data_IF_724802714873
#
_entry.id   IF_724802714873
#
_cell.length_a   1.000
_cell.length_b   1.000
_cell.length_c   1.000
_cell.angle_alpha   90.00
_cell.angle_beta   90.00
_cell.angle_gamma   90.00
#
_symmetry.space_group_name_H-M   'P 1'
#
loop_
_entity.id
_entity.type
_entity.pdbx_description
1 polymer ?
#
# COMPACT_ATOMS: atom_id res chain seq x y z
N UNK A 1 -8.38 0.10 -15.07
CA UNK A 1 -7.05 0.83 -15.69
C UNK A 1 -7.65 1.34 -17.21
N UNK A 2 -8.52 2.19 -17.51
CA UNK A 2 -9.21 2.81 -18.70
C UNK A 2 -7.81 3.37 -19.60
N UNK A 3 -7.74 1.85 -20.49
CA UNK A 3 -7.39 2.58 -22.23
C UNK A 3 -7.80 2.40 -23.18
N UNK A 4 -7.90 3.89 -24.11
CA UNK A 4 -8.77 4.17 -25.14
C UNK A 4 -7.81 4.48 -26.19
N UNK A 5 -8.05 3.69 -27.19
CA UNK A 5 -7.51 3.96 -28.26
C UNK A 5 -9.28 4.90 -29.69
N UNK A 6 -8.18 5.64 -29.89
CA UNK A 6 -9.02 6.83 -30.65
C UNK A 6 -8.54 7.04 -31.96
N UNK A 7 -9.20 7.66 -33.35
CA UNK A 7 -8.44 7.63 -34.86
C UNK A 7 -8.89 9.04 -34.85
N UNK A 8 -8.72 10.42 -35.06
CA UNK A 8 -9.29 11.47 -36.17
C UNK A 8 -8.32 12.16 -36.52
N UNK A 9 -8.89 12.98 -37.72
CA UNK A 9 -8.21 13.68 -38.34
C UNK A 9 -6.95 14.19 -38.47
N UNK A 10 -6.42 14.71 -37.00
CA UNK A 10 -5.85 15.43 -36.06
C UNK A 10 -5.37 14.25 -35.29
N UNK A 11 -3.43 14.50 -34.14
CA UNK A 11 -3.71 13.91 -32.68
C UNK A 11 -4.46 15.04 -31.64
N UNK A 12 -4.67 16.09 -32.14
CA UNK A 12 -5.16 16.68 -31.49
C UNK A 12 -6.55 16.49 -31.06
N UNK A 13 -7.41 16.12 -32.03
CA UNK A 13 -9.05 15.87 -31.87
C UNK A 13 -9.05 14.38 -31.70
N UNK A 14 -8.41 13.52 -31.98
CA UNK A 14 -8.04 11.95 -31.14
C UNK A 14 -7.84 12.10 -29.77
N UNK A 15 -7.15 12.81 -29.30
CA UNK A 15 -7.33 13.41 -27.72
C UNK A 15 -8.09 13.39 -27.40
N UNK A 16 -8.68 14.63 -27.77
CA UNK A 16 -9.95 15.29 -27.10
C UNK A 16 -10.94 14.14 -27.42
N UNK A 17 -11.28 13.69 -28.36
CA UNK A 17 -12.40 12.49 -28.04
C UNK A 17 -12.04 11.56 -27.11
N UNK A 18 -10.90 11.09 -27.03
CA UNK A 18 -10.55 10.26 -25.89
C UNK A 18 -10.91 10.47 -24.36
N UNK A 19 -10.27 12.02 -24.05
CA UNK A 19 -10.57 12.73 -23.09
C UNK A 19 -12.12 12.71 -22.67
N UNK A 20 -12.80 13.50 -24.11
CA UNK A 20 -13.93 13.27 -23.10
C UNK A 20 -14.86 12.12 -23.31
N UNK A 21 -14.61 10.94 -23.87
CA UNK A 21 -14.99 9.47 -23.26
C UNK A 21 -14.71 9.13 -21.85
N UNK A 22 -13.28 9.58 -21.52
CA UNK A 22 -12.79 9.00 -20.17
C UNK A 22 -13.39 9.32 -19.00
N UNK A 23 -13.87 11.29 -19.01
CA UNK A 23 -14.37 12.25 -18.15
C UNK A 23 -12.74 12.87 -17.85
N UNK A 24 -11.73 12.50 -18.17
CA UNK A 24 -10.23 12.89 -17.57
C UNK A 24 -10.15 14.07 -18.48
N UNK A 25 -8.86 15.31 -17.93
CA UNK A 25 -8.08 16.12 -18.68
C UNK A 25 -6.76 15.65 -19.18
N UNK A 26 -6.27 16.65 -20.02
CA UNK A 26 -5.02 16.36 -20.02
C UNK A 26 -3.65 15.63 -19.57
N UNK A 27 -3.93 16.34 -18.02
CA UNK A 27 -2.91 16.61 -17.30
C UNK A 27 -3.02 15.14 -16.65
N UNK A 28 -4.53 14.40 -16.66
CA UNK A 28 -4.56 13.09 -15.96
C UNK A 28 -4.52 12.18 -16.97
N UNK A 29 -3.70 11.78 -17.78
CA UNK A 29 -3.74 10.71 -18.83
C UNK A 29 -1.90 11.01 -19.57
N UNK A 30 -1.60 10.08 -19.68
CA UNK A 30 -0.72 9.51 -20.69
C UNK A 30 -1.18 9.42 -22.24
N UNK A 31 -0.56 9.90 -23.16
CA UNK A 31 -0.73 9.92 -24.87
C UNK A 31 0.30 8.89 -25.73
N UNK A 32 -0.44 7.95 -26.16
CA UNK A 32 0.71 7.45 -27.08
C UNK A 32 0.25 7.37 -28.49
N UNK A 33 1.05 8.20 -29.20
CA UNK A 33 0.54 8.41 -30.78
C UNK A 33 1.05 7.00 -31.41
N UNK A 34 0.20 6.38 -31.80
CA UNK A 34 0.67 5.37 -32.89
C UNK A 34 0.63 5.09 -33.77
N UNK A 35 -0.10 6.30 -34.57
CA UNK A 35 -0.10 6.58 -35.99
C UNK A 35 -0.06 8.24 -36.16
N UNK A 36 0.83 8.78 -37.17
CA UNK A 36 0.62 10.62 -37.76
C UNK A 36 -0.45 10.22 -38.03
N UNK A 37 -0.81 11.70 -38.73
CA UNK A 37 -1.76 11.56 -39.75
C UNK A 37 -1.15 11.90 -40.97
N UNK A 38 -1.80 11.57 -42.07
CA UNK A 38 -1.07 11.88 -43.31
C UNK A 38 -2.12 12.28 -44.67
N UNK A 39 -1.70 13.60 -44.81
CA UNK A 39 -2.76 14.26 -45.51
C UNK A 39 -2.39 13.51 -46.66
N UNK A 40 -3.80 13.09 -47.46
CA UNK A 40 -3.75 12.50 -48.91
C UNK A 40 -4.04 14.03 -50.15
N UNK A 41 -3.37 13.23 -50.90
CA UNK A 41 -3.16 13.84 -52.31
C UNK A 41 -4.08 13.75 -52.86
N UNK A 42 -4.88 14.88 -53.28
CA UNK A 42 -6.46 15.26 -53.99
C UNK A 42 -7.46 14.46 -53.06
N UNK A 43 -7.51 13.98 -52.43
CA UNK A 43 -8.68 13.06 -51.04
C UNK A 43 -8.25 12.03 -51.25
N UNK A 44 -7.12 11.13 -51.74
CA UNK A 44 -6.97 10.03 -51.76
C UNK A 44 -5.46 9.57 -50.51
N UNK A 45 -5.63 8.79 -50.10
CA UNK A 45 -5.32 8.10 -49.08
C UNK A 45 -4.62 9.24 -48.15
N UNK A 46 -5.55 9.97 -47.68
CA UNK A 46 -5.43 10.36 -46.23
C UNK A 46 -5.36 9.12 -45.15
N UNK A 47 -4.70 9.35 -44.09
CA UNK A 47 -4.44 8.44 -42.80
C UNK A 47 -4.92 9.40 -41.80
N UNK A 48 -5.51 8.96 -40.92
CA UNK A 48 -6.23 9.56 -39.59
C UNK A 48 -4.94 9.36 -38.52
N UNK A 49 -5.04 10.02 -37.66
CA UNK A 49 -4.00 9.76 -36.52
C UNK A 49 -4.84 8.86 -35.45
N UNK A 50 -3.77 7.99 -35.27
CA UNK A 50 -4.46 6.83 -34.06
C UNK A 50 -3.72 7.38 -32.74
N UNK A 51 -4.39 7.28 -31.47
CA UNK A 51 -3.92 7.74 -30.19
C UNK A 51 -4.24 6.81 -29.17
N UNK A 52 -3.46 6.03 -28.61
CA UNK A 52 -4.08 5.60 -27.03
C UNK A 52 -3.37 6.31 -25.80
N UNK A 53 -4.63 6.45 -25.30
CA UNK A 53 -4.83 7.44 -24.43
C UNK A 53 -4.67 6.17 -22.85
N UNK A 54 -4.06 6.46 -22.23
CA UNK A 54 -4.40 5.79 -20.76
C UNK A 54 -3.87 6.65 -19.75
N UNK A 55 -5.36 6.55 -18.60
CA UNK A 55 -5.40 7.29 -16.91
C UNK A 55 -4.07 6.93 -16.79
N UNK A 56 -3.33 8.54 -16.08
CA UNK A 56 -2.14 8.64 -15.54
C UNK A 56 -2.27 8.15 -14.36
N UNK A 57 -1.93 7.22 -13.45
CA UNK A 57 -2.42 6.96 -12.28
C UNK A 57 -1.46 8.10 -11.12
N UNK A 58 -2.57 9.14 -10.83
CA UNK A 58 -2.31 10.43 -9.32
C UNK A 58 -1.19 9.51 -8.81
N UNK A 59 -0.18 10.07 -8.34
CA UNK A 59 0.75 9.85 -7.57
C UNK A 59 0.53 9.71 -6.17
N UNK A 60 0.53 8.96 -5.67
CA UNK A 60 0.62 8.81 -4.10
C UNK A 60 0.58 9.62 -2.89
N UNK A 61 1.07 10.91 -3.42
CA UNK A 61 1.26 11.84 -2.90
C UNK A 61 0.19 13.30 -3.25
N UNK A 62 -0.81 13.00 -3.88
CA UNK A 62 -1.78 14.12 -4.28
C UNK A 62 -3.48 13.46 -4.26
N UNK A 63 -3.32 12.47 -3.65
CA UNK A 63 -4.83 11.62 -3.36
C UNK A 63 -5.52 13.09 -2.50
N UNK A 64 -6.62 13.42 -2.70
CA UNK A 64 -7.72 14.04 -1.65
C UNK A 64 -8.59 13.01 -0.48
N UNK A 65 -8.48 13.97 0.32
CA UNK A 65 -9.62 13.47 1.75
C UNK A 65 -10.99 12.80 0.82
N UNK A 66 -11.23 13.18 -0.25
CA UNK A 66 -12.63 12.47 -0.71
C UNK A 66 -12.44 10.99 -1.51
N UNK A 67 -10.91 11.24 -1.94
CA UNK A 67 -10.07 9.55 -2.53
C UNK A 67 -10.12 8.80 -1.31
N UNK A 68 -9.10 8.90 -0.45
CA UNK A 68 -8.91 8.53 0.66
C UNK A 68 -10.69 7.78 1.33
N UNK A 69 -11.47 8.84 1.46
CA UNK A 69 -13.02 7.90 1.72
C UNK A 69 -13.50 6.95 1.12
N UNK A 70 -13.16 7.20 -0.27
CA UNK A 70 -13.85 5.92 -1.28
C UNK A 70 -13.03 4.88 -1.15
N UNK A 71 -11.75 5.09 -1.31
CA UNK A 71 -10.71 3.62 -0.88
C UNK A 71 -11.05 3.29 0.64
N UNK A 72 -11.52 3.78 1.73
CA UNK A 72 -12.34 3.35 2.44
C UNK A 72 -13.50 2.66 2.54
N UNK A 73 -14.17 2.83 2.33
CA UNK A 73 -15.19 2.86 1.85
C UNK A 73 -15.19 0.95 1.46
N UNK A 74 -14.28 1.15 -0.14
CA UNK A 74 -14.09 0.25 -1.10
C UNK A 74 -13.52 -0.95 0.48
N UNK A 75 -12.40 -0.50 0.78
CA UNK A 75 -12.18 -1.66 1.40
C UNK A 75 -12.75 -2.17 2.71
N UNK A 76 -13.95 -1.72 3.57
CA UNK A 76 -14.75 -2.12 3.97
C UNK A 76 -15.76 -3.22 3.80
N UNK A 77 -16.13 -2.70 2.43
CA UNK A 77 -17.07 -3.60 1.64
C UNK A 77 -16.08 -4.94 1.10
N UNK A 78 -15.36 -4.82 0.75
CA UNK A 78 -14.41 -5.96 0.74
C UNK A 78 -14.14 -6.74 1.77
N UNK A 79 -13.52 -6.40 2.42
CA UNK A 79 -13.77 -7.00 3.83
C UNK A 79 -14.82 -7.51 4.57
N UNK A 80 -15.78 -6.90 4.44
CA UNK A 80 -17.07 -7.14 4.68
C UNK A 80 -17.67 -8.37 4.44
N UNK A 81 -17.69 -8.11 2.97
CA UNK A 81 -17.93 -9.58 1.68
C UNK A 81 -17.33 -10.40 2.23
N UNK A 82 -15.94 -10.67 2.37
CA UNK A 82 -14.99 -11.47 2.95
C UNK A 82 -15.27 -12.57 4.24
N UNK A 83 -15.39 -11.79 5.37
CA UNK A 83 -15.93 -11.77 6.46
C UNK A 83 -16.69 -12.95 6.57
N UNK A 84 -17.69 -12.26 5.83
CA UNK A 84 -19.19 -12.87 5.56
C UNK A 84 -19.10 -14.60 4.74
N UNK A 85 -18.04 -14.39 4.08
CA UNK A 85 -18.29 -15.81 3.17
C UNK A 85 -17.08 -16.87 3.96
N UNK A 86 -16.20 -16.23 4.96
CA UNK A 86 -15.47 -16.87 6.20
C UNK A 86 -16.51 -17.05 7.13
N UNK A 87 -18.00 -16.54 7.16
CA UNK A 87 -18.43 -17.26 8.27
C UNK A 87 -18.07 -16.39 9.59
N UNK A 88 -17.25 -15.46 9.57
CA UNK A 88 -16.38 -15.15 10.64
C UNK A 88 -17.34 -13.58 10.86
N UNK A 89 -17.60 -13.75 12.09
CA UNK A 89 -18.26 -12.15 12.65
C UNK A 89 -17.47 -11.23 13.10
N UNK A 90 -16.95 -10.15 12.64
CA UNK A 90 -16.68 -8.82 13.18
C UNK A 90 -17.22 -7.66 12.51
N UNK A 91 -16.67 -6.24 13.34
CA UNK A 91 -16.89 -5.13 12.84
C UNK A 91 -15.97 -4.67 12.35
N UNK A 92 -16.21 -3.70 10.95
CA UNK A 92 -14.99 -2.84 9.75
C UNK A 92 -15.22 -1.78 10.11
N UNK A 93 -14.31 -1.28 10.71
CA UNK A 93 -14.55 0.50 10.66
C UNK A 93 -13.26 1.11 10.20
N UNK A 94 -13.69 2.46 8.91
CA UNK A 94 -12.67 3.33 8.72
C UNK A 94 -12.26 4.07 10.44
N UNK A 95 -10.85 4.14 9.98
CA UNK A 95 -10.29 5.15 11.19
C UNK A 95 -9.15 5.86 10.32
N UNK A 96 -9.01 6.92 11.16
CA UNK A 96 -7.97 8.08 10.62
C UNK A 96 -7.12 8.32 11.80
N UNK A 97 -6.03 7.70 12.03
CA UNK A 97 -5.03 8.19 13.18
C UNK A 97 -3.90 8.80 12.33
N UNK A 98 -3.12 9.78 13.26
CA UNK A 98 -2.02 10.18 12.62
C UNK A 98 -2.25 10.80 10.91
N UNK A 99 -3.16 11.44 10.55
CA UNK A 99 -3.57 11.05 8.76
C UNK A 99 -3.42 10.00 8.09
N UNK A 100 -3.14 8.64 8.76
CA UNK A 100 -3.34 7.41 8.25
C UNK A 100 -4.79 6.91 8.58
N UNK A 101 -5.24 6.34 6.90
CA UNK A 101 -6.51 6.01 7.34
C UNK A 101 -6.24 4.51 7.41
N UNK A 102 -6.90 4.19 8.42
CA UNK A 102 -7.09 2.93 8.36
C UNK A 102 -8.54 1.72 8.58
N UNK A 103 -8.08 0.78 8.13
CA UNK A 103 -9.89 0.25 8.29
C UNK A 103 -9.80 -1.20 9.37
N UNK A 104 -9.97 -1.09 10.50
CA UNK A 104 -9.72 -1.80 11.58
C UNK A 104 -11.17 -2.76 10.94
N UNK A 105 -10.69 -4.45 11.62
CA UNK A 105 -11.47 -5.55 11.65
C UNK A 105 -11.45 -5.61 13.44
N UNK A 106 -12.66 -5.47 13.77
CA UNK A 106 -13.18 -5.63 15.28
C UNK A 106 -13.94 -7.04 15.65
N UNK A 107 -13.10 -8.00 16.51
CA UNK A 107 -14.08 -9.11 16.79
C UNK A 107 -14.90 -8.45 17.38
N UNK A 108 -16.29 -9.88 18.40
CA UNK A 108 -17.04 -9.64 19.05
C UNK A 108 -16.62 -9.75 20.62
N UNK A 109 -15.55 -10.11 20.76
CA UNK A 109 -14.92 -10.18 21.75
C UNK A 109 -13.59 -10.02 21.60
N UNK A 110 -12.74 -9.92 23.27
CA UNK A 110 -11.66 -9.77 23.15
C UNK A 110 -10.90 -11.07 23.13
N UNK A 111 -9.58 -11.52 22.30
CA UNK A 111 -8.81 -12.67 22.08
C UNK A 111 -9.99 -13.60 20.99
N UNK A 112 -11.07 -13.35 20.66
CA UNK A 112 -11.48 -14.07 19.72
C UNK A 112 -11.01 -14.84 18.90
N UNK A 113 -10.68 -16.39 18.66
CA UNK A 113 -10.13 -16.98 17.93
C UNK A 113 -10.38 -16.95 16.44
N UNK A 114 -10.86 -16.24 15.87
CA UNK A 114 -11.13 -15.82 14.13
C UNK A 114 -10.09 -14.66 13.89
N UNK A 115 -10.35 -13.52 15.11
CA UNK A 115 -9.12 -12.86 14.69
C UNK A 115 -7.65 -13.30 15.05
N UNK A 116 -7.80 -14.11 15.27
CA UNK A 116 -6.54 -14.64 15.57
C UNK A 116 -5.82 -15.81 14.37
N UNK A 117 -6.89 -15.43 13.96
CA UNK A 117 -7.01 -16.38 12.41
C UNK A 117 -6.29 -15.93 11.28
N UNK A 118 -7.13 -14.70 11.15
CA UNK A 118 -7.44 -13.32 10.06
C UNK A 118 -5.79 -12.22 10.55
N UNK A 119 -4.81 -12.65 11.29
CA UNK A 119 -3.84 -11.77 11.60
C UNK A 119 -2.73 -13.17 11.09
N UNK A 120 -3.35 -14.34 11.45
CA UNK A 120 -2.29 -15.45 11.11
C UNK A 120 -0.53 -15.47 11.81
N UNK A 121 -0.15 -16.26 11.10
CA UNK A 121 1.24 -16.58 12.32
C UNK A 121 2.34 -15.42 11.51
N UNK A 122 2.61 -14.26 12.96
CA UNK A 122 3.60 -13.38 12.58
C UNK A 122 2.82 -12.53 11.86
N UNK A 123 1.48 -12.36 11.94
CA UNK A 123 1.11 -11.26 10.76
C UNK A 123 1.13 -11.59 9.10
N UNK A 124 1.31 -12.86 9.30
CA UNK A 124 0.97 -12.95 7.48
C UNK A 124 -0.30 -13.10 6.78
N UNK A 125 -1.05 -13.58 7.48
CA UNK A 125 -2.45 -13.44 6.84
C UNK A 125 -3.00 -12.64 6.70
N UNK A 126 -2.71 -10.91 7.66
CA UNK A 126 -3.16 -10.07 7.73
C UNK A 126 -2.47 -8.85 6.47
N UNK A 127 -1.01 -9.72 6.18
CA UNK A 127 -0.43 -9.17 5.15
C UNK A 127 -0.93 -9.44 3.87
N UNK A 128 -1.16 -10.50 3.80
CA UNK A 128 -2.50 -11.33 2.63
C UNK A 128 -3.15 -10.70 1.98
N UNK A 129 -4.31 -10.18 3.58
CA UNK A 129 -5.41 -9.27 3.57
C UNK A 129 -5.36 -7.96 2.81
N UNK A 130 -4.32 -7.46 3.67
CA UNK A 130 -4.02 -6.20 3.06
C UNK A 130 -3.19 -5.88 1.77
N UNK A 131 -2.59 -7.00 1.19
CA UNK A 131 -2.49 -7.02 -0.64
C UNK A 131 -3.31 -7.05 -1.07
N UNK A 132 -4.32 -8.01 -0.77
CA UNK A 132 -5.38 -7.85 -1.68
C UNK A 132 -6.54 -6.94 -1.70
N UNK A 133 -6.69 -6.50 -0.67
CA UNK A 133 -7.38 -5.09 -0.03
C UNK A 133 -6.89 -4.21 -1.31
N UNK A 134 -5.66 -3.99 -0.93
CA UNK A 134 -4.48 -3.04 -2.21
C UNK A 134 -4.63 -2.79 -3.58
N UNK A 135 -5.60 -4.34 -3.98
CA UNK A 135 -5.42 -4.82 -5.42
C UNK A 135 -6.51 -4.10 -5.96
N UNK A 136 -7.41 -4.99 -4.77
CA UNK A 136 -9.24 -4.49 -5.22
C UNK A 136 -9.70 -2.99 -5.21
N UNK A 137 -8.70 -2.21 -4.43
CA UNK A 137 -9.20 -0.49 -4.04
C UNK A 137 -8.47 0.09 -5.83
N UNK A 138 -7.25 -0.19 -6.34
CA UNK A 138 -6.68 -0.13 -7.62
C UNK A 138 -7.21 -0.51 -8.73
N UNK A 139 -8.27 -1.60 -8.34
CA UNK A 139 -9.25 -2.14 -9.63
C UNK A 139 -10.29 -1.19 -9.87
N UNK A 140 -10.80 -0.61 -8.42
CA UNK A 140 -11.76 0.01 -8.79
C UNK A 140 -11.96 1.33 -8.53
N UNK A 141 -10.90 2.38 -8.64
CA UNK A 141 -10.15 3.82 -8.23
C UNK A 141 -9.40 3.74 -9.60
N UNK A 142 -8.47 2.95 -9.77
CA UNK A 142 -7.40 3.11 -10.41
C UNK A 142 -6.37 3.86 -9.79
N UNK A 143 -6.27 4.16 -8.99
CA UNK A 143 -5.32 4.58 -7.93
C UNK A 143 -4.48 4.05 -7.22
N UNK A 144 -3.04 4.41 -6.52
CA UNK A 144 -2.86 3.40 -5.36
C UNK A 144 -3.26 3.58 -3.98
N UNK A 145 -3.49 2.47 -3.76
CA UNK A 145 -4.03 2.17 -2.34
C UNK A 145 -3.36 3.02 -0.72
N UNK A 146 -3.92 3.67 -0.28
CA UNK A 146 -3.16 4.11 0.50
C UNK A 146 -3.81 3.83 1.92
N UNK A 147 -4.88 2.82 2.02
CA UNK A 147 -5.43 2.24 3.19
C UNK A 147 -4.75 1.40 4.04
N UNK A 148 -4.93 0.96 5.24
CA UNK A 148 -3.71 0.28 5.88
C UNK A 148 -5.10 -0.58 6.47
N UNK A 149 -4.97 -1.78 6.39
CA UNK A 149 -6.00 -3.06 7.25
C UNK A 149 -5.36 -3.30 8.45
N UNK A 150 -5.80 -2.99 9.63
CA UNK A 150 -5.17 -3.46 11.04
C UNK A 150 -6.36 -4.62 11.34
N UNK A 151 -6.49 -5.35 12.40
CA UNK A 151 -7.42 -6.27 12.84
C UNK A 151 -6.76 -6.40 14.69
N UNK A 152 -8.01 -5.66 15.46
CA UNK A 152 -7.49 -5.22 16.46
C UNK A 152 -6.47 -5.02 17.28
N UNK A 153 -5.77 -3.14 16.48
CA UNK A 153 -4.97 -2.66 17.06
C UNK A 153 -3.59 -3.90 17.26
N UNK A 154 -3.36 -5.21 15.56
CA UNK A 154 -2.32 -5.90 15.90
C UNK A 154 -1.01 -5.39 16.05
N UNK A 155 -1.28 -4.79 15.23
CA UNK A 155 0.74 -3.63 14.01
C UNK A 155 1.17 -3.12 15.41
N UNK A 156 0.03 -2.25 16.07
CA UNK A 156 0.17 -1.37 17.41
C UNK A 156 0.70 -2.22 18.31
N UNK A 157 0.59 -3.20 18.88
CA UNK A 157 0.47 -4.31 19.53
C UNK A 157 1.72 -4.46 19.45
N UNK A 158 2.13 -5.45 17.97
CA UNK A 158 3.28 -6.00 17.63
C UNK A 158 4.56 -4.91 17.87
N UNK A 159 3.93 -3.70 17.50
CA UNK A 159 5.05 -3.00 17.68
C UNK A 159 5.96 -2.45 19.47
N UNK A 160 4.68 -2.35 20.01
CA UNK A 160 4.93 -2.15 21.15
C UNK A 160 5.80 -3.14 22.01
N UNK A 161 5.41 -4.67 21.80
CA UNK A 161 6.00 -5.42 22.13
C UNK A 161 7.51 -5.99 21.97
N UNK A 162 7.83 -5.19 20.23
CA UNK A 162 8.88 -5.37 20.12
C UNK A 162 9.86 -4.43 20.51
N UNK A 163 9.55 -3.08 20.46
CA UNK A 163 10.01 -2.23 21.23
C UNK A 163 10.85 -2.83 22.70
N UNK A 164 9.31 -3.25 23.57
CA UNK A 164 9.86 -3.36 24.63
C UNK A 164 11.48 -4.29 25.20
N UNK A 165 10.86 -5.36 24.21
CA UNK A 165 12.04 -6.72 24.04
C UNK A 165 12.94 -6.04 23.31
N UNK A 166 13.35 -5.17 22.55
CA UNK A 166 14.35 -4.68 21.77
C UNK A 166 14.96 -3.83 23.24
N UNK A 167 14.27 -3.33 23.97
CA UNK A 167 15.07 -2.23 25.29
C UNK A 167 15.73 -3.21 26.11
N UNK A 168 14.85 -4.34 26.30
CA UNK A 168 15.61 -5.38 27.20
C UNK A 168 16.73 -5.82 26.73
N UNK A 169 17.01 -5.77 25.07
CA UNK A 169 18.05 -6.62 24.56
C UNK A 169 19.04 -5.38 24.36
N UNK A 170 18.85 -4.22 24.34
CA UNK A 170 19.61 -3.31 24.07
C UNK A 170 20.51 -2.98 25.72
N UNK A 171 19.61 -2.96 27.00
CA UNK A 171 20.14 -2.60 27.98
C UNK A 171 21.16 -3.90 28.23
N UNK A 172 20.87 -5.15 28.26
CA UNK A 172 21.89 -6.47 27.97
C UNK A 172 23.01 -6.25 26.99
N UNK A 173 22.85 -5.78 25.96
CA UNK A 173 24.06 -5.82 25.02
C UNK A 173 25.00 -4.55 25.54
N UNK A 174 24.55 -3.10 26.45
CA UNK A 174 24.87 -2.26 27.06
C UNK A 174 26.17 -2.90 28.42
N UNK A 175 25.29 -3.71 28.91
CA UNK A 175 26.34 -4.83 30.34
C UNK A 175 27.25 -5.23 30.51
N UNK A 176 26.87 -5.74 28.62
CA UNK A 176 27.74 -7.28 28.91
C UNK A 176 28.58 -7.00 27.45
N UNK A 177 28.44 -6.49 26.37
CA UNK A 177 29.03 -6.24 25.96
C UNK A 177 29.05 -6.97 24.59
N UNK A 178 28.06 -8.01 24.41
CA UNK A 178 27.91 -9.28 23.44
C UNK A 178 26.93 -8.76 22.70
N UNK A 179 27.34 -8.87 21.48
CA UNK A 179 26.29 -8.71 20.33
C UNK A 179 25.07 -9.65 20.28
N UNK A 180 23.70 -9.32 19.99
CA UNK A 180 23.03 -10.11 19.36
C UNK A 180 22.24 -9.72 18.04
N UNK A 181 21.91 -10.86 17.53
CA UNK A 181 21.36 -10.79 16.36
C UNK A 181 19.74 -11.06 16.97
N UNK A 182 18.49 -10.22 16.04
CA UNK A 182 17.64 -10.10 16.01
C UNK A 182 17.33 -11.70 14.98
N UNK A 183 15.61 -11.60 15.06
CA UNK A 183 15.27 -12.66 14.15
C UNK A 183 14.69 -11.88 12.57
N UNK A 184 14.88 -12.02 11.28
CA UNK A 184 15.09 -11.78 10.08
C UNK A 184 12.97 -10.83 10.15
N UNK A 185 13.16 -9.69 9.73
CA UNK A 185 11.64 -8.75 9.58
C UNK A 185 11.88 -7.85 8.48
N UNK A 186 10.57 -7.77 8.38
CA UNK A 186 10.26 -6.30 7.25
C UNK A 186 11.23 -4.95 7.14
N UNK A 187 11.16 -4.03 6.49
CA UNK A 187 11.82 -2.62 6.62
C UNK A 187 11.10 -2.18 7.80
N UNK A 188 9.67 -2.03 7.81
CA UNK A 188 9.11 -1.43 8.60
C UNK A 188 9.94 -1.64 10.22
N UNK A 189 9.48 -3.24 10.44
CA UNK A 189 9.91 -3.80 12.08
C UNK A 189 11.57 -2.90 12.38
N UNK A 190 11.96 -3.47 11.04
CA UNK A 190 13.61 -2.94 11.22
C UNK A 190 14.24 -1.45 11.84
N UNK A 191 12.84 -0.66 11.10
CA UNK A 191 13.18 0.64 11.33
C UNK A 191 12.66 1.22 12.68
N UNK A 192 11.43 0.43 13.35
CA UNK A 192 11.21 0.72 14.82
C UNK A 192 12.17 -0.04 15.39
N UNK A 193 13.05 -1.08 15.55
CA UNK A 193 13.77 -1.59 16.03
C UNK A 193 15.38 -0.73 16.21
N UNK A 194 15.43 -0.16 15.17
CA UNK A 194 16.66 1.45 15.08
C UNK A 194 16.00 2.18 16.13
N UNK A 195 14.75 2.60 16.07
CA UNK A 195 14.44 3.53 16.94
C UNK A 195 14.44 3.86 18.43
N UNK A 196 13.87 1.74 18.38
CA UNK A 196 14.16 1.64 19.96
C UNK A 196 15.43 1.31 20.15
N UNK A 197 16.34 0.85 19.90
CA UNK A 197 17.80 1.06 20.17
C UNK A 197 18.48 2.07 20.49
N UNK A 198 18.16 3.33 19.11
CA UNK A 198 18.53 4.79 19.83
C UNK A 198 18.19 5.16 21.32
N UNK A 199 17.15 4.76 21.61
CA UNK A 199 16.69 5.27 23.02
C UNK A 199 17.63 4.76 24.06
N UNK A 200 18.72 3.93 24.07
CA UNK A 200 19.69 3.09 24.99
C UNK A 200 20.90 3.94 24.46
N UNK A 201 21.46 4.20 25.63
CA UNK A 201 22.84 5.08 25.87
C UNK A 201 23.77 3.04 25.38
N UNK A 202 24.84 4.03 24.81
CA UNK A 202 26.37 2.96 24.74
C UNK A 202 25.87 1.42 24.16
N UNK A 203 24.81 1.70 22.75
CA UNK A 203 24.51 0.48 21.86
C UNK A 203 24.31 1.38 20.57
N UNK A 204 24.38 0.37 19.52
CA UNK A 204 24.27 0.99 18.13
C UNK A 204 23.60 -0.73 17.20
N UNK A 205 23.04 0.31 16.12
CA UNK A 205 22.28 -1.17 15.65
C UNK A 205 22.39 -1.18 14.37
N UNK A 206 22.69 -2.16 13.63
CA UNK A 206 23.10 -2.33 12.51
C UNK A 206 21.86 -3.59 11.09
N UNK A 207 21.69 -2.88 10.22
CA UNK A 207 20.77 -4.27 9.20
C UNK A 207 21.90 -5.00 8.71
N UNK A 208 21.46 -6.32 8.71
CA UNK A 208 22.80 -7.31 8.22
C UNK A 208 21.70 -8.23 7.57
N UNK A 209 22.23 -8.98 6.52
CA UNK A 209 21.94 -9.83 5.24
C UNK A 209 20.58 -9.28 4.25
N UNK A 210 20.25 -10.07 3.21
CA UNK A 210 19.72 -9.38 2.29
C UNK A 210 18.22 -10.06 1.97
N UNK A 211 17.01 -9.55 1.65
CA UNK A 211 15.59 -9.83 0.91
C UNK A 211 14.93 -10.10 2.20
N UNK A 212 14.36 -11.41 2.65
CA UNK A 212 13.85 -12.07 3.65
C UNK A 212 14.50 -12.14 4.73
N UNK A 213 15.68 -12.56 4.69
CA UNK A 213 16.46 -12.44 5.73
C UNK A 213 17.37 -11.54 6.51
N UNK A 214 16.92 -10.10 6.13
CA UNK A 214 17.50 -9.00 6.65
C UNK A 214 16.98 -9.25 7.59
N UNK A 215 18.13 -8.95 9.02
CA UNK A 215 17.72 -8.79 10.56
C UNK A 215 18.42 -7.30 10.76
N UNK A 216 18.31 -7.53 11.81
CA UNK A 216 18.59 -6.16 13.01
C UNK A 216 19.83 -7.25 13.96
N UNK A 217 21.39 -6.49 14.09
CA UNK A 217 22.16 -6.90 14.68
C UNK A 217 21.95 -5.82 15.89
N UNK A 218 22.00 -5.43 17.06
CA UNK A 218 22.25 -4.95 18.37
C UNK A 218 24.20 -4.84 18.69
N UNK A 219 24.42 -3.85 19.01
CA UNK A 219 26.19 -4.41 19.17
C UNK A 219 26.18 -2.93 19.96
N UNK A 220 27.24 -2.99 21.06
CA UNK A 220 27.85 -2.21 22.05
C UNK A 220 28.92 -1.01 20.72
N UNK A 221 28.28 0.48 21.22
CA UNK A 221 28.41 1.49 20.85
C UNK A 221 30.18 1.59 20.64
N UNK A 222 30.91 2.29 19.98
CA UNK A 222 32.60 2.46 19.94
C UNK A 222 33.04 3.61 20.58
#
# INVERSE_FOLDING_TARGET
MGEIRRSAPSVEEAVEAALGELGLTEQEVDVDVVQEPRPGVFGVGAQDAIVVVRSRAKPAGDLGDEDLDEQAEIAAEFLEGMLERMGITATVEPAIEDGTMYVDVIGPEPDDEDMGLLIGRHGQTLEAIQELTRVVIGQRTGLPSRVVVDIEDYRKRQIERLSARVREIAVRVSRTGRAETLEPMNPFLRKMVHTAVAEVDGVDSSSEGEGAERRVVISRAR
#
